data_IF_662003929675
#
_entry.id   IF_662003929675
#
_cell.length_a   1.000
_cell.length_b   1.000
_cell.length_c   1.000
_cell.angle_alpha   90.00
_cell.angle_beta   90.00
_cell.angle_gamma   90.00
#
_symmetry.space_group_name_H-M   'P 1'
#
loop_
_entity.id
_entity.type
_entity.pdbx_description
1 polymer ?
#
# COMPACT_ATOMS: atom_id res chain seq x y z
N UNK A 1 -46.75 -23.37 4.00
CA UNK A 1 -46.07 -23.69 3.00
C UNK A 1 -44.80 -22.83 2.66
N UNK A 2 -43.04 -23.12 2.99
CA UNK A 2 -42.84 -24.35 3.37
C UNK A 2 -41.78 -24.28 2.24
N UNK A 3 -40.50 -23.52 2.41
CA UNK A 3 -39.20 -24.63 2.63
C UNK A 3 -38.31 -23.57 2.95
N UNK A 4 -37.07 -23.05 4.18
CA UNK A 4 -36.26 -23.88 4.15
C UNK A 4 -35.39 -24.78 3.83
N UNK A 5 -34.40 -23.79 3.33
CA UNK A 5 -32.64 -24.54 3.62
C UNK A 5 -31.81 -23.85 4.09
N UNK A 6 -31.54 -24.70 4.96
CA UNK A 6 -30.14 -24.77 6.10
C UNK A 6 -29.31 -25.70 5.15
N UNK A 7 -28.05 -25.36 5.41
CA UNK A 7 -26.93 -26.20 5.09
C UNK A 7 -25.86 -25.36 6.35
N UNK A 8 -25.73 -26.82 6.72
CA UNK A 8 -24.67 -26.59 7.29
C UNK A 8 -22.91 -26.94 7.20
N UNK A 9 -21.84 -26.68 7.94
CA UNK A 9 -20.64 -27.26 7.87
C UNK A 9 -20.26 -27.32 9.30
N UNK A 10 -20.53 -28.26 10.27
CA UNK A 10 -19.11 -28.73 11.08
C UNK A 10 -18.40 -29.21 11.12
N UNK A 11 -16.98 -28.51 11.85
CA UNK A 11 -15.94 -29.80 11.80
C UNK A 11 -15.94 -29.91 13.22
N UNK A 12 -16.01 -31.14 14.02
CA UNK A 12 -15.34 -31.37 15.48
C UNK A 12 -13.92 -31.79 14.89
N UNK A 13 -13.75 -30.99 16.32
CA UNK A 13 -12.25 -31.91 16.76
C UNK A 13 -12.37 -31.55 18.27
N UNK A 14 -12.18 -32.62 19.00
CA UNK A 14 -12.24 -32.21 20.31
C UNK A 14 -11.30 -32.63 21.34
N UNK A 15 -11.32 -31.78 22.62
CA UNK A 15 -10.50 -31.25 23.40
C UNK A 15 -9.77 -32.12 24.35
N UNK A 16 -8.92 -31.35 24.51
CA UNK A 16 -7.87 -31.90 25.54
C UNK A 16 -7.50 -31.56 27.06
N UNK A 17 -7.94 -31.45 27.97
CA UNK A 17 -7.91 -30.84 29.42
C UNK A 17 -6.68 -31.65 30.11
N UNK A 18 -6.59 -31.05 31.15
CA UNK A 18 -5.48 -31.31 32.18
C UNK A 18 -4.19 -30.65 31.90
N UNK A 19 -2.80 -30.34 32.80
CA UNK A 19 -3.49 -29.10 34.20
C UNK A 19 -2.24 -28.84 34.77
N UNK A 20 -2.06 -28.04 35.57
CA UNK A 20 -0.82 -27.29 36.00
C UNK A 20 0.60 -28.52 36.92
N UNK A 21 1.01 -28.06 36.43
CA UNK A 21 2.21 -27.75 38.08
C UNK A 21 3.63 -26.75 38.21
N UNK A 22 3.69 -26.34 39.56
CA UNK A 22 4.69 -25.54 39.84
C UNK A 22 5.19 -25.99 41.09
N UNK A 23 6.10 -25.87 40.98
CA UNK A 23 7.02 -25.45 42.59
C UNK A 23 7.88 -24.66 42.18
N UNK A 24 7.59 -23.49 43.34
CA UNK A 24 8.06 -22.87 44.35
C UNK A 24 9.25 -23.59 44.89
N UNK A 25 10.30 -22.62 45.97
CA UNK A 25 11.26 -22.38 46.60
C UNK A 25 12.47 -22.09 45.83
N UNK A 26 13.55 -20.68 46.26
CA UNK A 26 12.97 -20.31 47.88
C UNK A 26 14.25 -18.59 47.94
N UNK A 27 13.46 -17.73 48.92
CA UNK A 27 14.16 -17.40 49.38
C UNK A 27 16.04 -16.61 49.06
N UNK A 28 16.03 -15.17 49.78
CA UNK A 28 15.53 -14.36 50.80
C UNK A 28 17.15 -12.97 50.76
N UNK A 29 16.30 -11.93 50.91
CA UNK A 29 17.41 -10.91 51.19
C UNK A 29 18.15 -10.07 50.33
N UNK A 30 18.74 -8.80 50.14
CA UNK A 30 18.53 -8.20 51.28
C UNK A 30 18.83 -6.45 50.35
N UNK A 31 18.31 -5.67 50.74
CA UNK A 31 18.20 -4.21 50.97
C UNK A 31 19.45 -3.43 50.89
N UNK A 32 20.36 -2.42 50.56
CA UNK A 32 21.06 -1.59 50.53
C UNK A 32 20.63 -0.71 49.70
N UNK A 33 20.02 0.83 49.66
CA UNK A 33 20.43 1.88 50.63
C UNK A 33 21.57 2.66 50.02
N UNK A 34 21.41 3.86 49.64
CA UNK A 34 22.49 5.13 49.21
C UNK A 34 22.90 4.88 48.07
N UNK A 35 23.27 6.29 47.17
CA UNK A 35 23.54 7.58 47.32
C UNK A 35 23.68 8.97 46.12
N UNK A 36 22.58 9.01 45.77
CA UNK A 36 22.87 10.73 45.15
C UNK A 36 23.89 11.50 45.33
N UNK A 37 25.01 12.12 44.42
CA UNK A 37 24.38 13.29 44.36
C UNK A 37 25.20 13.79 43.29
N UNK A 38 23.85 15.04 42.65
CA UNK A 38 24.28 16.41 42.00
C UNK A 38 25.70 16.79 41.49
N UNK A 39 25.48 16.76 40.38
CA UNK A 39 25.96 18.34 39.50
C UNK A 39 24.95 18.53 38.18
N UNK A 40 23.73 19.38 37.91
CA UNK A 40 23.68 21.16 38.55
C UNK A 40 24.55 21.64 37.62
N UNK A 41 24.21 21.76 35.93
CA UNK A 41 24.72 23.25 35.86
C UNK A 41 23.34 23.86 34.70
N UNK A 42 22.97 25.04 35.07
CA UNK A 42 22.74 26.35 34.97
C UNK A 42 22.13 26.65 33.69
N UNK A 43 21.00 27.11 33.35
CA UNK A 43 20.41 27.98 31.89
C UNK A 43 21.32 29.42 32.13
N UNK A 44 21.75 29.44 31.56
CA UNK A 44 21.30 31.28 30.78
C UNK A 44 19.69 31.62 30.54
N UNK A 45 19.19 33.12 31.10
CA UNK A 45 18.12 33.79 30.10
C UNK A 45 18.65 35.02 29.39
N UNK A 46 18.41 34.80 28.06
CA UNK A 46 18.43 35.77 27.46
C UNK A 46 17.60 36.60 26.94
N UNK A 47 16.79 37.35 27.50
CA UNK A 47 15.78 38.15 26.95
C UNK A 47 16.00 39.03 25.78
N UNK A 48 15.90 38.91 24.54
CA UNK A 48 16.31 39.68 23.11
C UNK A 48 14.53 39.77 22.81
N UNK A 49 14.80 41.59 23.08
CA UNK A 49 13.62 42.10 22.94
C UNK A 49 13.55 42.44 21.27
N UNK A 50 12.11 42.22 20.57
CA UNK A 50 11.84 41.67 19.35
C UNK A 50 11.69 43.37 19.17
N UNK A 51 12.02 43.97 17.67
CA UNK A 51 11.77 45.66 17.73
C UNK A 51 10.23 44.99 16.95
N UNK A 52 9.13 46.62 16.63
CA UNK A 52 7.98 46.22 16.26
C UNK A 52 7.88 46.20 14.79
N UNK A 53 7.01 45.33 14.35
CA UNK A 53 6.61 45.28 13.05
C UNK A 53 5.82 46.92 12.76
N UNK A 54 6.43 47.84 11.58
CA UNK A 54 5.30 48.52 10.86
C UNK A 54 4.31 47.91 10.58
N UNK A 55 3.15 49.34 11.06
CA UNK A 55 1.76 48.89 10.68
C UNK A 55 1.55 48.88 9.03
N UNK A 56 0.96 47.89 8.25
CA UNK A 56 0.92 47.96 6.71
C UNK A 56 -0.43 49.04 6.98
N UNK A 57 -0.70 50.14 6.43
CA UNK A 57 -1.71 51.04 6.00
C UNK A 57 -2.86 50.24 5.47
N UNK A 58 -3.94 50.47 5.43
CA UNK A 58 -5.31 49.95 5.10
C UNK A 58 -5.29 50.43 3.61
N UNK A 59 -5.46 49.14 2.92
CA UNK A 59 -5.63 49.59 0.86
C UNK A 59 -6.81 50.09 0.87
N UNK A 60 -7.66 50.69 -0.03
CA UNK A 60 -9.16 50.73 -0.08
C UNK A 60 -9.26 49.78 -0.82
N UNK A 61 -10.76 49.08 0.01
CA UNK A 61 -11.25 47.79 -1.02
C UNK A 61 -11.88 48.23 -1.82
N UNK A 62 -11.87 47.78 -3.51
CA UNK A 62 -12.60 47.76 -4.45
C UNK A 62 -14.03 46.95 -3.87
N UNK A 63 -15.14 47.77 -4.02
CA UNK A 63 -16.76 46.85 -4.42
C UNK A 63 -16.40 45.47 -5.42
N UNK A 64 -16.04 44.72 -5.20
CA UNK A 64 -16.48 43.87 -6.39
C UNK A 64 -17.62 43.59 -5.77
N UNK A 65 -18.59 43.03 -6.82
CA UNK A 65 -19.90 42.48 -6.54
C UNK A 65 -19.30 41.06 -6.79
N UNK A 66 -19.46 40.12 -5.76
CA UNK A 66 -19.47 38.69 -5.99
C UNK A 66 -21.13 38.31 -6.78
N UNK A 67 -20.33 37.21 -7.76
CA UNK A 67 -21.82 36.76 -8.71
C UNK A 67 -21.94 35.74 -7.74
N UNK A 68 -23.59 35.46 -7.57
CA UNK A 68 -24.14 34.80 -6.77
C UNK A 68 -23.81 33.15 -7.80
N UNK A 69 -22.91 32.27 -7.66
CA UNK A 69 -22.99 30.59 -8.00
C UNK A 69 -24.60 30.21 -7.87
N UNK A 70 -25.04 29.50 -8.91
CA UNK A 70 -26.21 28.35 -8.98
C UNK A 70 -25.54 27.36 -7.86
N UNK A 71 -26.45 27.11 -7.45
CA UNK A 71 -26.08 25.82 -6.48
C UNK A 71 -25.61 24.40 -7.06
N UNK A 72 -24.88 24.17 -6.69
CA UNK A 72 -24.15 22.90 -7.62
C UNK A 72 -25.43 21.97 -8.26
N UNK A 73 -25.19 21.85 -9.20
CA UNK A 73 -26.05 20.74 -9.83
C UNK A 73 -26.26 19.36 -9.23
N UNK A 74 -27.05 18.85 -9.07
CA UNK A 74 -27.08 17.36 -8.56
C UNK A 74 -26.27 17.00 -9.32
N UNK A 75 -25.24 15.31 -7.84
CA UNK A 75 -24.17 14.82 -8.87
C UNK A 75 -24.62 14.00 -9.09
N UNK A 76 -24.22 13.21 -10.46
CA UNK A 76 -25.16 12.12 -11.09
C UNK A 76 -24.81 10.97 -10.28
N UNK A 77 -26.39 10.22 -10.40
CA UNK A 77 -27.02 9.30 -8.61
C UNK A 77 -25.44 8.28 -8.83
N UNK A 78 -25.71 7.98 -7.75
CA UNK A 78 -24.41 6.82 -7.40
C UNK A 78 -24.48 5.84 -8.46
N UNK A 79 -23.82 5.33 -9.61
CA UNK A 79 -24.08 4.02 -9.69
C UNK A 79 -23.66 2.92 -8.82
N UNK A 80 -24.71 1.96 -9.59
CA UNK A 80 -25.79 0.84 -8.11
C UNK A 80 -24.32 0.07 -8.54
N UNK A 81 -23.22 -0.39 -7.96
CA UNK A 81 -22.58 -1.22 -7.26
C UNK A 81 -22.93 -2.65 -6.66
N UNK A 82 -24.00 -3.17 -7.86
CA UNK A 82 -24.01 -4.81 -7.34
C UNK A 82 -22.81 -5.33 -7.03
N UNK A 83 -22.97 -5.18 -5.28
CA UNK A 83 -21.70 -6.24 -4.52
C UNK A 83 -22.20 -7.47 -4.73
N UNK A 84 -21.24 -8.76 -5.94
CA UNK A 84 -21.36 -9.61 -5.59
C UNK A 84 -20.43 -10.37 -4.76
N UNK A 85 -20.41 -10.91 -3.48
CA UNK A 85 -19.58 -11.43 -2.92
C UNK A 85 -18.81 -13.06 -2.87
N UNK A 86 -17.70 -12.42 -4.14
CA UNK A 86 -17.08 -14.13 -4.32
C UNK A 86 -15.85 -13.46 -4.84
N UNK A 87 -14.59 -13.66 -4.32
CA UNK A 87 -13.22 -13.82 -4.54
C UNK A 87 -12.56 -12.46 -3.71
N UNK A 88 -11.75 -12.64 -2.93
CA UNK A 88 -10.67 -11.77 -2.04
C UNK A 88 -9.79 -11.53 -3.33
N UNK A 89 -9.86 -10.71 -4.19
CA UNK A 89 -8.98 -10.35 -5.23
C UNK A 89 -8.33 -8.38 -4.96
N UNK A 90 -6.96 -8.43 -3.99
CA UNK A 90 -6.43 -7.33 -3.22
C UNK A 90 -6.20 -6.32 -4.78
N UNK A 91 -7.13 -5.23 -4.97
CA UNK A 91 -7.03 -4.35 -6.19
C UNK A 91 -6.43 -3.04 -5.22
N UNK A 92 -4.97 -3.19 -5.43
CA UNK A 92 -4.23 -2.01 -5.36
C UNK A 92 -4.00 -1.08 -6.46
N UNK A 93 -5.28 -0.08 -6.34
CA UNK A 93 -5.52 1.63 -6.94
C UNK A 93 -3.91 1.72 -6.65
N UNK A 94 -2.58 2.21 -7.31
CA UNK A 94 -1.88 3.24 -7.36
C UNK A 94 -1.81 4.01 -8.77
N UNK A 95 -1.87 5.24 -8.36
CA UNK A 95 -1.91 6.00 -9.37
C UNK A 95 -0.93 6.02 -10.03
N UNK A 96 -0.91 6.56 -11.82
CA UNK A 96 0.52 6.29 -12.19
C UNK A 96 1.51 7.20 -12.36
N UNK A 97 1.92 7.76 -11.43
CA UNK A 97 2.21 8.84 -11.53
C UNK A 97 2.85 9.66 -10.25
N UNK A 98 2.28 9.47 -8.78
CA UNK A 98 2.05 9.72 -7.86
C UNK A 98 2.51 8.17 -7.10
N UNK A 99 3.55 7.95 -6.29
CA UNK A 99 4.22 7.23 -5.52
C UNK A 99 4.02 7.33 -3.79
N UNK A 100 3.00 7.85 -3.92
CA UNK A 100 2.19 9.05 -2.45
C UNK A 100 0.83 8.43 -2.53
N UNK A 101 -0.69 7.33 -2.17
CA UNK A 101 -2.08 7.73 -1.80
C UNK A 101 -1.78 8.99 -0.72
N UNK A 102 -2.50 9.98 -1.84
CA UNK A 102 -2.82 11.24 -0.87
C UNK A 102 -3.60 10.99 0.34
N UNK A 103 -3.89 10.97 1.52
CA UNK A 103 -5.14 10.84 2.92
C UNK A 103 -6.53 11.63 2.24
N UNK A 104 -6.42 12.39 1.43
CA UNK A 104 -7.62 12.89 1.08
C UNK A 104 -8.38 11.80 -0.22
N UNK A 105 -7.19 11.01 -0.72
CA UNK A 105 -8.03 9.76 -1.34
C UNK A 105 -8.53 8.76 -0.58
N UNK A 106 -7.09 8.31 0.01
CA UNK A 106 -8.07 7.09 0.82
C UNK A 106 -9.35 7.56 1.36
N UNK A 107 -9.61 8.33 1.75
CA UNK A 107 -10.88 8.48 2.75
C UNK A 107 -11.77 8.78 1.77
N UNK A 108 -11.95 9.05 0.82
CA UNK A 108 -13.02 9.48 -0.17
C UNK A 108 -13.16 7.93 -0.42
N UNK A 109 -12.35 6.82 -0.90
CA UNK A 109 -11.70 5.74 -1.25
C UNK A 109 -13.20 4.67 -0.14
N UNK A 110 -12.59 5.19 0.82
CA UNK A 110 -13.02 4.19 1.60
C UNK A 110 -14.37 4.43 2.22
N UNK A 111 -14.78 5.21 2.15
CA UNK A 111 -16.06 5.89 2.10
C UNK A 111 -17.05 5.10 0.96
N UNK A 112 -16.30 4.88 -0.33
CA UNK A 112 -16.98 4.32 -1.65
C UNK A 112 -16.91 2.92 -1.85
N UNK A 113 -16.10 2.28 -1.49
CA UNK A 113 -16.09 0.50 -1.41
C UNK A 113 -15.84 -0.02 0.09
N UNK A 114 -15.83 -1.56 -0.32
CA UNK A 114 -16.00 -2.53 1.06
C UNK A 114 -14.94 -3.21 0.75
N UNK A 115 -14.31 -3.53 -0.36
CA UNK A 115 -13.05 -4.50 -0.50
C UNK A 115 -11.59 -3.77 0.02
N UNK A 116 -11.13 -4.63 0.59
CA UNK A 116 -9.89 -4.18 1.02
C UNK A 116 -9.08 -3.06 0.28
N UNK A 117 -8.30 -1.96 0.88
CA UNK A 117 -7.75 -1.07 0.04
C UNK A 117 -6.14 -0.88 0.89
N UNK A 118 -5.26 -1.58 -0.17
CA UNK A 118 -3.95 -1.56 0.43
C UNK A 118 -2.97 -0.40 -0.28
N UNK A 119 -2.13 0.59 0.84
CA UNK A 119 -1.81 1.94 0.61
C UNK A 119 -0.64 1.41 0.22
N UNK A 120 0.37 2.50 -1.14
CA UNK A 120 1.21 2.21 -1.39
C UNK A 120 2.34 3.51 -0.43
N UNK A 121 3.41 3.15 0.14
CA UNK A 121 4.15 4.30 0.85
C UNK A 121 5.61 4.04 0.33
N UNK A 122 5.32 4.99 -0.71
CA UNK A 122 6.83 5.15 -1.83
C UNK A 122 7.12 7.15 -2.45
N UNK A 123 7.81 7.38 -1.25
CA UNK A 123 8.27 8.96 -1.74
C UNK A 123 8.61 9.65 -3.01
N UNK A 124 9.26 8.67 -3.92
CA UNK A 124 9.17 9.10 -5.01
C UNK A 124 9.75 7.81 -5.85
N UNK A 125 9.68 8.53 -7.22
CA UNK A 125 10.01 7.52 -8.25
C UNK A 125 11.75 6.86 -8.28
N UNK A 126 12.22 6.31 -8.93
CA UNK A 126 13.37 6.37 -9.41
C UNK A 126 13.89 4.57 -8.31
N UNK A 127 14.85 4.43 -7.86
CA UNK A 127 15.22 3.35 -7.23
C UNK A 127 14.23 3.43 -5.70
N UNK A 128 14.78 2.40 -4.76
CA UNK A 128 14.40 1.69 -3.70
C UNK A 128 15.57 2.19 -2.38
N UNK A 129 16.18 3.41 -2.51
CA UNK A 129 17.23 3.16 -1.30
C UNK A 129 16.92 4.63 -1.19
N UNK A 130 16.57 4.74 0.10
CA UNK A 130 15.95 5.67 0.34
C UNK A 130 16.87 6.10 1.61
N UNK A 131 16.77 8.06 1.70
CA UNK A 131 17.87 8.75 2.39
C UNK A 131 17.28 8.71 3.86
N UNK A 132 17.49 9.20 5.52
CA UNK A 132 16.78 9.02 6.24
C UNK A 132 15.77 10.00 6.23
N UNK A 133 15.61 11.30 5.59
CA UNK A 133 14.60 11.96 5.58
C UNK A 133 13.12 11.29 4.75
N UNK A 134 14.03 10.53 3.23
CA UNK A 134 12.47 9.49 2.95
C UNK A 134 12.23 8.77 3.79
N UNK A 135 12.78 7.83 4.79
CA UNK A 135 12.71 7.09 5.93
C UNK A 135 11.23 7.86 6.67
N UNK A 136 11.56 8.80 7.32
CA UNK A 136 10.86 9.99 8.19
C UNK A 136 9.40 9.83 7.05
N UNK A 137 9.55 10.11 5.80
CA UNK A 137 8.56 10.32 5.14
C UNK A 137 7.36 9.02 5.25
N UNK A 138 8.26 8.14 4.95
CA UNK A 138 7.38 7.00 4.74
C UNK A 138 6.77 6.79 6.24
N UNK A 139 7.50 6.54 7.27
CA UNK A 139 6.80 6.48 8.72
C UNK A 139 5.86 7.72 9.27
N UNK A 140 5.53 8.88 8.38
CA UNK A 140 4.74 9.71 8.62
C UNK A 140 3.24 9.18 7.88
N UNK A 141 3.46 9.02 6.57
CA UNK A 141 2.76 8.28 5.72
C UNK A 141 2.14 6.91 6.09
N UNK A 142 2.96 5.50 6.79
CA UNK A 142 2.47 4.74 7.58
C UNK A 142 1.60 5.29 8.51
N UNK A 143 1.61 6.37 9.50
CA UNK A 143 0.80 6.88 10.34
C UNK A 143 -0.49 7.20 9.77
N UNK A 144 -0.37 8.17 8.58
CA UNK A 144 -1.45 8.51 8.02
C UNK A 144 -2.03 7.69 7.75
N UNK A 145 -2.04 6.34 6.88
CA UNK A 145 -2.48 5.54 6.08
C UNK A 145 -3.54 4.74 6.99
N UNK A 146 -3.23 4.05 8.23
CA UNK A 146 -3.68 3.90 9.67
C UNK A 146 -4.75 4.62 9.59
N UNK A 147 -4.30 5.57 10.17
CA UNK A 147 -5.45 6.94 10.70
C UNK A 147 -6.90 6.64 9.83
N UNK A 148 -6.24 6.93 8.30
CA UNK A 148 -7.17 6.93 7.40
C UNK A 148 -8.02 5.79 7.20
N UNK A 149 -7.47 4.28 7.93
CA UNK A 149 -8.26 3.11 8.05
C UNK A 149 -7.68 1.99 6.26
N UNK A 150 -6.34 2.73 5.73
CA UNK A 150 -6.06 1.58 5.25
C UNK A 150 -6.06 -0.27 6.08
N UNK A 151 -6.49 -1.27 4.94
CA UNK A 151 -6.45 -2.47 5.44
C UNK A 151 -5.03 -2.78 5.55
N UNK A 152 -4.55 -2.38 5.07
CA UNK A 152 -2.86 -2.88 4.50
C UNK A 152 -1.58 -2.51 3.62
N UNK A 153 -0.45 -2.48 3.94
CA UNK A 153 0.56 -1.71 3.67
C UNK A 153 1.17 -1.67 2.13
N UNK A 154 2.12 -1.12 1.33
CA UNK A 154 2.52 -1.74 0.28
C UNK A 154 3.80 -0.82 0.35
N UNK A 155 5.55 -1.26 0.56
CA UNK A 155 6.42 -0.96 0.23
C UNK A 155 7.50 -2.03 -0.26
N UNK A 156 8.59 -1.20 -0.29
CA UNK A 156 10.14 -2.24 -0.29
C UNK A 156 11.32 -1.09 -0.36
N UNK A 157 12.67 -1.70 -0.08
CA UNK A 157 13.87 -0.89 0.44
C UNK A 157 14.66 -2.12 -0.02
N UNK A 158 15.68 -1.18 -0.95
CA UNK A 158 17.04 -1.83 -1.32
C UNK A 158 18.47 -1.52 -0.65
N UNK A 159 19.01 -2.22 -0.67
CA UNK A 159 20.50 -2.06 0.11
C UNK A 159 21.27 -1.28 -1.16
N UNK A 160 22.32 -0.79 -1.69
CA UNK A 160 23.27 -0.22 -2.41
C UNK A 160 23.75 -1.70 -3.72
N UNK A 161 23.79 -2.55 -2.79
CA UNK A 161 24.12 -3.84 -3.54
C UNK A 161 22.79 -5.01 -3.99
N UNK A 162 21.89 -3.91 -3.88
CA UNK A 162 20.58 -5.14 -4.53
C UNK A 162 20.02 -5.85 -3.94
N UNK A 163 20.37 -5.95 -2.74
CA UNK A 163 19.63 -7.19 -1.32
C UNK A 163 18.81 -5.94 -0.77
N UNK A 164 18.04 -6.72 -0.04
CA UNK A 164 17.15 -6.07 0.78
C UNK A 164 17.34 -5.90 1.63
N UNK A 165 16.80 -4.17 2.10
CA UNK A 165 17.65 -3.27 3.64
C UNK A 165 16.87 -4.30 4.61
N UNK A 166 17.25 -5.15 5.39
CA UNK A 166 16.61 -5.64 6.57
C UNK A 166 16.10 -4.97 7.92
N UNK A 167 17.28 -3.77 7.96
CA UNK A 167 17.24 -3.18 9.35
C UNK A 167 15.80 -1.91 8.67
N UNK A 168 15.72 -1.30 7.54
CA UNK A 168 14.73 -0.18 7.15
C UNK A 168 13.71 -0.90 6.97
N UNK A 169 13.34 -2.39 6.63
CA UNK A 169 12.30 -2.97 6.76
C UNK A 169 11.86 -2.87 7.88
N UNK A 170 12.18 -3.95 8.56
CA UNK A 170 11.72 -4.21 10.18
C UNK A 170 11.80 -3.28 11.01
N UNK A 171 11.98 -1.76 10.87
CA UNK A 171 11.60 -0.67 11.15
C UNK A 171 10.39 -0.21 10.36
N UNK A 172 10.05 -0.10 9.34
CA UNK A 172 8.91 0.15 8.43
C UNK A 172 7.82 -1.02 9.41
N UNK A 173 8.01 -2.18 8.57
CA UNK A 173 6.81 -3.41 9.13
C UNK A 173 6.37 -2.66 10.96
N UNK A 174 7.84 -2.69 11.96
CA UNK A 174 6.76 -2.12 13.30
C UNK A 174 6.08 -0.60 13.18
N UNK A 175 6.17 -0.26 12.26
CA UNK A 175 5.35 0.68 12.28
C UNK A 175 3.93 0.50 11.17
N UNK A 176 3.92 -0.49 10.61
CA UNK A 176 2.58 -1.08 9.76
C UNK A 176 1.73 -1.55 10.79
N UNK A 177 2.43 -2.85 11.85
CA UNK A 177 1.49 -3.71 12.66
C UNK A 177 0.47 -2.75 13.42
N UNK A 178 -0.70 -3.74 13.68
CA UNK A 178 -1.07 -4.88 12.58
C UNK A 178 -1.25 -4.98 11.02
N UNK A 179 -1.51 -4.18 10.45
CA UNK A 179 -1.72 -4.23 8.89
C UNK A 179 -0.55 -5.25 8.20
N UNK A 180 -1.70 -6.22 7.22
CA UNK A 180 -0.79 -6.79 6.41
C UNK A 180 0.44 -5.46 5.23
N UNK A 181 1.18 -6.75 5.16
CA UNK A 181 2.17 -5.92 4.48
C UNK A 181 2.87 -6.76 3.02
N UNK A 182 2.56 -5.83 2.02
CA UNK A 182 3.22 -6.25 0.75
C UNK A 182 4.42 -5.94 0.21
N UNK A 183 5.28 -6.64 -0.14
CA UNK A 183 6.44 -6.16 -0.16
C UNK A 183 6.41 -6.08 -2.10
N UNK A 184 6.63 -4.97 -2.43
CA UNK A 184 6.25 -4.28 -3.77
C UNK A 184 7.50 -4.87 -4.88
N UNK A 185 7.34 -4.57 -6.52
CA UNK A 185 8.38 -4.49 -7.05
C UNK A 185 10.00 -4.28 -6.95
N UNK A 186 10.15 -3.27 -5.90
CA UNK A 186 11.27 -3.64 -5.18
C UNK A 186 12.02 -4.78 -5.67
N UNK A 187 11.34 -5.54 -5.71
CA UNK A 187 11.55 -7.11 -5.71
C UNK A 187 12.13 -7.80 -6.65
N UNK A 188 11.50 -7.00 -8.02
CA UNK A 188 12.25 -7.09 -9.21
C UNK A 188 13.72 -6.57 -9.51
N UNK A 189 14.35 -5.84 -8.70
CA UNK A 189 15.39 -5.10 -8.67
C UNK A 189 16.55 -6.31 -7.74
N UNK A 190 16.44 -7.02 -7.35
CA UNK A 190 17.35 -7.37 -6.02
C UNK A 190 18.57 -8.16 -7.07
N UNK A 191 19.78 -9.08 -6.71
CA UNK A 191 20.78 -9.42 -7.46
C UNK A 191 20.34 -10.89 -6.78
N UNK A 192 19.75 -11.28 -5.80
CA UNK A 192 19.60 -12.64 -5.76
C UNK A 192 18.16 -12.67 -4.95
N UNK A 193 17.23 -12.79 -5.69
CA UNK A 193 15.65 -13.55 -6.29
C UNK A 193 15.68 -14.54 -4.70
N UNK A 194 16.27 -15.61 -4.66
CA UNK A 194 15.97 -16.62 -3.80
C UNK A 194 16.36 -16.32 -2.51
N UNK A 195 17.25 -15.64 -2.01
CA UNK A 195 17.80 -15.18 -0.84
C UNK A 195 16.80 -14.43 -0.42
N UNK A 196 16.52 -13.07 -1.33
CA UNK A 196 16.06 -12.07 -1.29
C UNK A 196 14.11 -12.73 -0.74
N UNK A 197 13.70 -13.74 -1.20
CA UNK A 197 12.42 -14.11 -0.96
C UNK A 197 12.46 -14.64 0.72
N UNK A 198 13.40 -15.60 1.07
CA UNK A 198 13.62 -16.33 2.30
C UNK A 198 14.36 -15.33 3.20
N UNK A 199 14.61 -13.87 3.16
CA UNK A 199 14.93 -13.02 3.59
C UNK A 199 13.23 -12.19 3.71
N UNK A 200 12.61 -11.70 2.92
CA UNK A 200 10.97 -11.67 2.90
C UNK A 200 10.10 -12.30 4.23
N UNK A 201 10.31 -13.47 4.01
CA UNK A 201 9.91 -14.85 5.09
C UNK A 201 9.97 -14.22 6.12
N UNK A 202 11.48 -14.43 6.72
CA UNK A 202 11.73 -14.13 7.97
C UNK A 202 11.56 -12.65 8.65
N UNK A 203 11.32 -11.76 7.73
CA UNK A 203 10.82 -10.45 8.16
C UNK A 203 9.18 -10.49 8.65
N UNK A 204 8.64 -11.26 8.27
CA UNK A 204 6.94 -11.48 7.97
C UNK A 204 6.27 -10.83 7.13
N UNK A 205 6.68 -10.39 6.14
CA UNK A 205 6.14 -9.74 4.80
C UNK A 205 5.14 -10.96 4.31
N UNK A 206 3.82 -10.67 4.08
CA UNK A 206 2.56 -11.46 3.72
C UNK A 206 2.29 -12.03 2.40
N UNK A 207 2.81 -11.02 1.50
CA UNK A 207 2.81 -10.92 0.11
C UNK A 207 4.18 -10.16 -0.37
N UNK A 208 4.80 -11.16 -1.69
CA UNK A 208 6.21 -10.54 -2.36
C UNK A 208 4.92 -10.03 -4.06
N UNK A 209 5.54 -8.57 -4.34
CA UNK A 209 4.72 -8.62 -5.89
C UNK A 209 6.32 -8.38 -6.93
N UNK A 210 6.17 -9.46 -7.77
CA UNK A 210 7.11 -9.56 -8.76
C UNK A 210 6.76 -9.89 -10.07
N UNK A 211 7.63 -9.09 -10.59
CA UNK A 211 7.36 -9.49 -12.58
C UNK A 211 8.53 -10.75 -12.84
N UNK A 212 9.12 -11.38 -11.98
CA UNK A 212 10.28 -12.62 -11.87
C UNK A 212 10.96 -12.39 -12.15
N UNK A 213 11.44 -11.01 -11.61
CA UNK A 213 12.78 -9.79 -12.00
C UNK A 213 13.29 -10.22 -13.77
N UNK A 214 11.73 -9.64 -14.57
CA UNK A 214 11.75 -9.20 -15.95
C UNK A 214 10.90 -8.38 -16.41
N UNK A 215 10.82 -7.77 -17.51
CA UNK A 215 9.90 -6.46 -18.08
C UNK A 215 8.63 -6.77 -17.93
N UNK A 216 8.38 -8.21 -17.63
CA UNK A 216 6.85 -8.51 -17.45
C UNK A 216 6.65 -10.02 -16.50
N UNK A 217 5.78 -10.38 -16.21
CA UNK A 217 5.46 -11.50 -15.14
C UNK A 217 5.15 -12.82 -16.21
N UNK A 218 4.85 -12.31 -18.04
CA UNK A 218 5.42 -13.68 -18.43
C UNK A 218 6.11 -13.92 -18.52
N UNK A 219 7.49 -13.25 -19.05
CA UNK A 219 8.32 -13.56 -19.29
C UNK A 219 9.45 -13.96 -18.31
N UNK A 220 9.10 -13.31 -17.10
CA UNK A 220 10.03 -14.11 -15.83
C UNK A 220 9.10 -15.18 -15.32
N UNK A 221 7.79 -15.79 -15.70
CA UNK A 221 7.11 -16.60 -15.30
C UNK A 221 7.85 -17.84 -14.50
N UNK A 222 8.50 -18.28 -15.08
CA UNK A 222 9.81 -19.74 -15.04
C UNK A 222 10.35 -19.28 -13.48
N UNK A 223 10.80 -18.28 -13.20
CA UNK A 223 10.73 -17.49 -11.70
C UNK A 223 9.90 -17.70 -10.74
N UNK A 224 9.36 -16.91 -11.09
CA UNK A 224 8.00 -16.72 -10.53
C UNK A 224 7.00 -18.56 -9.57
N UNK A 225 7.20 -19.40 -10.87
CA UNK A 225 7.32 -20.75 -10.11
C UNK A 225 7.82 -21.11 -9.44
N UNK A 226 9.48 -21.23 -9.56
CA UNK A 226 10.43 -21.50 -8.82
C UNK A 226 10.05 -21.01 -7.31
N UNK A 227 9.97 -19.09 -6.97
CA UNK A 227 9.24 -18.71 -5.82
C UNK A 227 8.08 -19.49 -5.50
N UNK A 228 7.36 -19.75 -5.98
CA UNK A 228 5.87 -20.29 -5.33
C UNK A 228 6.63 -21.24 -4.78
N UNK A 229 7.14 -22.26 -5.19
CA UNK A 229 7.40 -23.28 -4.73
C UNK A 229 8.28 -23.59 -4.18
N UNK A 230 9.65 -22.43 -3.77
CA UNK A 230 10.47 -22.14 -2.66
C UNK A 230 9.67 -21.56 -1.66
N UNK A 231 8.35 -20.18 -1.51
CA UNK A 231 7.97 -20.23 -0.35
C UNK A 231 7.09 -21.15 0.40
N UNK A 232 6.11 -21.90 -0.23
CA UNK A 232 5.70 -23.25 0.65
C UNK A 232 4.91 -22.75 1.09
N UNK A 233 3.88 -21.39 0.70
CA UNK A 233 2.66 -20.61 1.11
C UNK A 233 3.30 -20.07 2.35
N UNK A 234 4.51 -19.85 3.21
CA UNK A 234 5.06 -19.09 3.88
C UNK A 234 4.93 -17.58 3.76
N UNK A 235 5.06 -17.10 2.44
CA UNK A 235 4.61 -15.99 1.92
C UNK A 235 3.70 -15.83 0.51
N UNK A 236 3.01 -14.87 0.36
CA UNK A 236 1.68 -14.95 -1.22
C UNK A 236 3.20 -14.63 -1.85
N UNK A 237 3.46 -14.96 -3.43
CA UNK A 237 3.69 -14.73 -4.36
C UNK A 237 2.94 -14.10 -5.46
N UNK A 238 2.91 -13.08 -5.30
CA UNK A 238 1.95 -12.31 -6.38
C UNK A 238 2.42 -11.95 -7.64
N UNK A 239 2.24 -12.48 -8.61
CA UNK A 239 3.01 -12.32 -10.00
C UNK A 239 2.19 -10.31 -10.29
N UNK A 240 2.70 -9.99 -10.86
CA UNK A 240 2.43 -8.56 -11.81
C UNK A 240 3.71 -7.90 -13.04
N UNK A 241 3.05 -7.04 -13.15
CA UNK A 241 3.33 -6.37 -14.17
C UNK A 241 3.20 -6.98 -15.41
N UNK A 242 1.89 -6.21 -16.34
CA UNK A 242 1.92 -6.51 -17.90
C UNK A 242 1.16 -7.64 -18.22
N UNK A 243 0.44 -8.32 -17.12
CA UNK A 243 -0.80 -8.84 -16.84
C UNK A 243 -2.00 -8.09 -17.58
N UNK A 244 -2.77 -8.68 -18.34
CA UNK A 244 -3.15 -8.75 -19.50
C UNK A 244 -4.63 -10.02 -19.24
N UNK A 245 -5.90 -10.11 -19.83
CA UNK A 245 -7.11 -10.83 -20.57
C UNK A 245 -5.93 -11.58 -21.43
N UNK A 246 -4.97 -11.44 -22.36
CA UNK A 246 -4.98 -12.62 -23.41
C UNK A 246 -3.62 -13.47 -22.57
N UNK A 247 -2.95 -13.10 -21.49
CA UNK A 247 -1.52 -13.92 -20.80
C UNK A 247 -2.24 -14.47 -19.19
N UNK A 248 -3.08 -13.83 -18.72
CA UNK A 248 -3.66 -14.06 -17.49
C UNK A 248 -3.80 -15.68 -17.14
N UNK A 249 -4.31 -16.48 -18.04
CA UNK A 249 -4.10 -17.77 -18.32
C UNK A 249 -2.79 -18.52 -18.28
N UNK A 250 -2.28 -18.54 -19.12
CA UNK A 250 -0.99 -18.85 -18.98
C UNK A 250 0.11 -18.59 -17.81
N UNK A 251 0.20 -17.41 -17.16
CA UNK A 251 0.60 -17.08 -15.97
C UNK A 251 0.18 -17.79 -14.72
N UNK A 252 -1.38 -18.16 -14.82
CA UNK A 252 -1.80 -18.59 -13.69
C UNK A 252 -1.51 -20.30 -13.46
N UNK A 253 -1.86 -20.88 -14.83
CA UNK A 253 -1.65 -22.17 -15.30
C UNK A 253 0.05 -22.28 -15.03
N UNK A 254 0.95 -21.81 -15.24
CA UNK A 254 2.27 -21.66 -15.28
C UNK A 254 3.00 -21.49 -13.88
N UNK A 255 2.37 -20.79 -12.72
CA UNK A 255 3.12 -19.98 -11.93
C UNK A 255 2.40 -20.89 -10.93
N UNK A 256 0.92 -21.84 -10.86
CA UNK A 256 0.26 -22.38 -9.60
C UNK A 256 0.02 -21.40 -8.41
N UNK A 257 0.40 -19.91 -8.52
CA UNK A 257 -0.02 -19.01 -7.88
C UNK A 257 -1.55 -18.73 -7.55
N UNK A 258 -1.97 -18.20 -6.26
CA UNK A 258 -3.46 -17.73 -5.92
C UNK A 258 -3.74 -16.52 -6.29
N UNK A 259 -2.78 -15.43 -6.10
CA UNK A 259 -2.84 -14.34 -6.23
C UNK A 259 -2.59 -13.97 -7.68
N UNK A 260 -3.21 -12.09 -8.25
CA UNK A 260 -1.95 -11.62 -9.44
C UNK A 260 -2.46 -10.38 -9.06
N UNK A 261 -1.83 -9.34 -9.64
CA UNK A 261 -1.88 -8.18 -9.51
C UNK A 261 -2.28 -7.34 -11.30
N UNK A 262 -3.04 -6.59 -11.35
CA UNK A 262 -2.96 -6.18 -12.73
C UNK A 262 -3.51 -4.56 -12.66
N UNK A 263 -3.31 -3.66 -13.42
CA UNK A 263 -3.91 -2.40 -13.92
C UNK A 263 -5.30 -2.08 -14.11
N UNK A 264 -5.57 -3.27 -15.43
CA UNK A 264 -6.35 -3.26 -16.17
C UNK A 264 -6.91 -1.53 -16.22
N UNK A 265 -6.55 -1.15 -17.23
CA UNK A 265 -6.60 -0.19 -16.93
C UNK A 265 -6.99 0.45 -18.77
N UNK A 266 -8.08 1.47 -19.08
CA UNK A 266 -8.23 2.07 -20.04
C UNK A 266 -7.65 3.63 -20.67
N UNK A 267 -7.96 4.29 -21.65
CA UNK A 267 -7.67 5.74 -21.42
C UNK A 267 -8.95 6.14 -22.52
N UNK A 268 -9.10 7.04 -21.33
CA UNK A 268 -10.50 7.93 -21.95
C UNK A 268 -9.72 9.08 -22.06
N UNK A 269 -10.52 10.01 -22.88
CA UNK A 269 -10.35 11.27 -23.05
C UNK A 269 -11.57 11.83 -22.78
N UNK A 270 -10.24 13.45 -22.20
CA UNK A 270 -10.58 14.11 -21.29
C UNK A 270 -12.35 15.16 -21.50
N UNK A 271 -13.12 15.20 -21.06
CA UNK A 271 -14.16 16.02 -20.86
C UNK A 271 -13.84 17.58 -21.44
N UNK A 272 -12.68 18.35 -21.08
CA UNK A 272 -12.26 19.31 -21.61
C UNK A 272 -12.57 19.66 -23.20
N UNK A 273 -13.48 20.64 -23.22
CA UNK A 273 -14.11 20.87 -24.55
C UNK A 273 -13.01 21.72 -25.58
N UNK A 274 -12.50 22.59 -24.37
CA UNK A 274 -11.23 24.23 -25.02
C UNK A 274 -9.92 22.92 -24.92
N UNK A 275 -8.91 22.65 -26.42
CA UNK A 275 -7.42 22.12 -26.22
C UNK A 275 -6.36 23.21 -26.22
N UNK A 276 -5.59 23.74 -25.63
CA UNK A 276 -4.29 23.90 -26.14
C UNK A 276 -3.43 22.85 -26.39
N UNK A 277 -3.07 22.90 -27.23
CA UNK A 277 -1.84 21.83 -27.79
C UNK A 277 -0.46 22.05 -27.59
N UNK A 278 0.11 23.55 -27.53
CA UNK A 278 1.17 24.15 -27.32
C UNK A 278 1.48 23.94 -26.00
N UNK A 279 1.42 23.75 -25.02
CA UNK A 279 1.92 23.16 -23.46
C UNK A 279 1.89 22.20 -23.60
N UNK A 280 2.86 21.75 -22.44
CA UNK A 280 3.38 20.33 -21.79
C UNK A 280 3.37 20.29 -20.67
N UNK A 281 2.70 19.64 -19.52
CA UNK A 281 3.17 19.78 -18.17
C UNK A 281 4.24 18.97 -17.75
N UNK A 282 4.50 17.77 -18.27
CA UNK A 282 5.38 17.30 -17.99
C UNK A 282 6.68 17.03 -19.01
N UNK A 283 7.36 15.72 -18.51
CA UNK A 283 8.69 15.73 -19.21
C UNK A 283 8.15 15.50 -20.61
N UNK A 284 9.68 15.44 -21.51
CA UNK A 284 9.54 15.66 -23.56
C UNK A 284 8.87 13.98 -23.54
N UNK A 285 7.61 13.82 -24.46
CA UNK A 285 7.27 12.63 -24.62
C UNK A 285 5.88 11.79 -23.89
N UNK A 286 5.61 12.93 -22.91
CA UNK A 286 4.33 12.41 -22.00
C UNK A 286 3.42 11.81 -22.36
N UNK A 287 2.61 11.25 -22.14
CA UNK A 287 1.40 10.66 -22.88
C UNK A 287 0.03 12.44 -23.00
N UNK A 288 -0.58 12.33 -23.88
CA UNK A 288 -1.72 13.80 -24.03
C UNK A 288 -1.60 14.18 -22.86
N UNK A 289 -2.20 15.44 -22.24
CA UNK A 289 -2.31 15.93 -21.59
C UNK A 289 -4.04 15.50 -21.04
N UNK A 290 -4.86 15.74 -22.17
CA UNK A 290 -6.02 15.30 -22.10
C UNK A 290 -6.44 13.69 -22.43
N UNK A 291 -5.87 12.54 -22.03
CA UNK A 291 -5.84 11.51 -21.87
C UNK A 291 -5.63 11.17 -20.44
N UNK A 292 -7.01 10.63 -19.91
CA UNK A 292 -6.87 9.81 -18.27
C UNK A 292 -7.25 8.16 -18.78
N UNK A 293 -5.76 7.79 -18.30
CA UNK A 293 -6.12 6.36 -17.23
C UNK A 293 -7.08 6.15 -16.74
N UNK A 294 -8.66 5.29 -17.00
CA UNK A 294 -9.02 4.95 -16.10
C UNK A 294 -9.42 3.51 -15.50
N UNK A 295 -9.56 2.82 -14.10
CA UNK A 295 -9.83 1.29 -14.39
C UNK A 295 -10.85 0.86 -15.03
N UNK A 296 -10.76 -0.23 -16.47
CA UNK A 296 -12.19 -0.52 -17.55
C UNK A 296 -12.96 -1.25 -16.32
N UNK A 297 -14.21 -0.97 -16.19
CA UNK A 297 -14.71 -2.54 -15.35
C UNK A 297 -14.88 -3.86 -16.63
N UNK A 298 -15.14 -3.45 -17.53
CA UNK A 298 -15.30 -4.83 -18.68
C UNK A 298 -13.68 -5.64 -18.64
N UNK A 299 -12.52 -4.77 -18.70
CA UNK A 299 -11.47 -5.59 -18.38
C UNK A 299 -11.69 -6.64 -16.62
N UNK A 300 -11.52 -5.80 -16.18
CA UNK A 300 -11.58 -5.94 -14.53
C UNK A 300 -12.78 -7.67 -14.56
N UNK A 301 -13.58 -7.57 -15.18
CA UNK A 301 -14.72 -8.28 -15.34
C UNK A 301 -14.12 -9.64 -16.42
N UNK A 302 -13.46 -9.60 -16.80
CA UNK A 302 -12.89 -9.94 -18.07
C UNK A 302 -11.76 -11.43 -17.52
N UNK A 303 -11.19 -10.10 -16.61
CA UNK A 303 -10.01 -10.89 -15.78
C UNK A 303 -10.51 -11.74 -14.62
N UNK A 304 -11.35 -11.50 -14.07
CA UNK A 304 -12.10 -12.20 -13.37
C UNK A 304 -12.92 -13.22 -13.08
N UNK A 305 -13.35 -13.78 -14.24
CA UNK A 305 -14.00 -14.73 -15.18
C UNK A 305 -12.92 -15.72 -15.44
N UNK A 306 -11.89 -15.41 -16.29
CA UNK A 306 -10.74 -16.18 -16.07
C UNK A 306 -9.87 -16.49 -15.21
N UNK A 307 -10.14 -16.05 -14.07
CA UNK A 307 -9.42 -16.51 -13.10
C UNK A 307 -10.40 -17.57 -12.32
N UNK A 308 -11.61 -17.29 -12.07
CA UNK A 308 -12.82 -17.98 -11.77
C UNK A 308 -12.44 -19.28 -12.73
N UNK A 309 -12.53 -19.54 -13.84
CA UNK A 309 -12.09 -21.00 -14.75
C UNK A 309 -10.85 -21.45 -14.25
N UNK A 310 -9.50 -20.65 -13.31
CA UNK A 310 -8.62 -21.85 -13.41
C UNK A 310 -8.24 -22.08 -11.32
N UNK A 311 -8.89 -21.47 -10.86
CA UNK A 311 -8.85 -21.17 -9.35
C UNK A 311 -9.94 -22.00 -8.93
#
# INVERSE_FOLDING_TARGET
MGSSWRCAWTRWSRPSTRSAEVPAGSSCARASSREEPRRAWVRPRARTRTPPVPSFSRFPSPRARSPRYPPPRALPRPISWASTPSLTHLLSLSPLHLSLSPPGLLQVVKQCVRVPVFVMIRPRGGDFLYSDREVEVMKADIRLAKLHGADGLVFGALTEDGRIDTELCTALLAACRPLPVTFHRAFDMVHDPQVALETLISLGFERVLTSGCDSSALEGLSLIKKLAEQAKGRIVVVPGGGITERNLQRILEGSTVSEFHCSARSARDSGMKFRNPNVAMGASFSAPEYSIKVADVAKVRTLNAIAKNIL
#
